data_IF_827785971707
#
_entry.id   IF_827785971707
#
_cell.length_a   1.000
_cell.length_b   1.000
_cell.length_c   1.000
_cell.angle_alpha   90.00
_cell.angle_beta   90.00
_cell.angle_gamma   90.00
#
_symmetry.space_group_name_H-M   'P 1'
#
loop_
_entity.id
_entity.type
_entity.pdbx_description
1 polymer ?
#
# COMPACT_ATOMS: atom_id res chain seq x y z
N UNK A 1 -17.82 1.78 16.41
CA UNK A 1 -15.94 2.55 15.59
C UNK A 1 -15.86 1.67 14.45
N UNK A 2 -16.62 0.20 13.81
CA UNK A 2 -16.23 -0.23 12.96
C UNK A 2 -16.75 0.25 11.49
N UNK A 3 -17.95 0.86 11.43
CA UNK A 3 -17.97 1.88 10.01
C UNK A 3 -17.67 3.18 9.66
N UNK A 4 -16.76 3.52 10.59
CA UNK A 4 -16.62 5.40 10.47
C UNK A 4 -15.09 4.90 9.57
N UNK A 5 -13.95 3.92 9.67
CA UNK A 5 -12.91 3.54 8.45
C UNK A 5 -13.55 2.95 7.23
N UNK A 6 -14.48 2.33 7.32
CA UNK A 6 -14.94 1.90 5.74
C UNK A 6 -15.35 3.03 5.24
N UNK A 7 -15.92 4.56 6.04
CA UNK A 7 -16.71 5.03 5.25
C UNK A 7 -15.43 6.04 4.52
N UNK A 8 -14.40 6.54 5.70
CA UNK A 8 -13.19 6.83 5.18
C UNK A 8 -12.28 6.54 4.20
N UNK A 9 -12.34 5.12 3.98
CA UNK A 9 -11.70 4.52 3.01
C UNK A 9 -12.42 4.57 1.62
N UNK A 10 -13.85 4.66 1.54
CA UNK A 10 -14.97 4.56 0.69
C UNK A 10 -14.60 6.42 0.10
N UNK A 11 -14.11 6.99 0.84
CA UNK A 11 -14.23 8.56 0.39
C UNK A 11 -12.79 8.98 -0.31
N UNK A 12 -11.96 8.37 0.63
CA UNK A 12 -10.21 8.43 -0.36
C UNK A 12 -10.61 7.65 -1.12
N UNK A 13 -10.97 6.79 -1.64
CA UNK A 13 -10.95 5.51 -3.01
C UNK A 13 -11.80 6.63 -3.93
N UNK A 14 -13.48 7.26 -3.25
CA UNK A 14 -13.76 7.91 -4.62
C UNK A 14 -12.88 9.59 -5.09
N UNK A 15 -12.45 10.54 -4.05
CA UNK A 15 -11.12 11.06 -4.20
C UNK A 15 -10.49 11.07 -5.15
N UNK A 16 -9.68 10.09 -4.84
CA UNK A 16 -8.76 9.09 -6.20
C UNK A 16 -8.76 8.82 -7.48
N UNK A 17 -10.58 8.46 -7.39
CA UNK A 17 -11.54 8.26 -8.40
C UNK A 17 -11.41 9.58 -9.64
N UNK A 18 -11.83 10.86 -8.83
CA UNK A 18 -12.41 11.84 -9.29
C UNK A 18 -11.07 12.42 -9.48
N UNK A 19 -10.06 12.85 -8.80
CA UNK A 19 -8.34 13.60 -9.03
C UNK A 19 -7.82 12.83 -10.58
N UNK A 20 -7.84 11.24 -10.81
CA UNK A 20 -7.64 10.58 -12.17
C UNK A 20 -8.36 10.65 -12.79
N UNK A 21 -9.68 11.72 -12.66
CA UNK A 21 -10.44 12.23 -14.01
C UNK A 21 -10.45 13.45 -14.57
N UNK A 22 -10.02 14.37 -13.43
CA UNK A 22 -9.95 15.60 -13.52
C UNK A 22 -8.24 16.44 -13.98
N UNK A 23 -7.26 15.63 -13.91
CA UNK A 23 -5.76 15.25 -14.67
C UNK A 23 -6.13 14.77 -15.65
N UNK A 24 -6.42 15.51 -16.93
CA UNK A 24 -6.51 15.46 -18.15
C UNK A 24 -5.03 15.22 -19.36
N UNK A 25 -3.98 15.14 -18.78
CA UNK A 25 -2.94 14.81 -19.23
C UNK A 25 -2.58 13.32 -19.21
N UNK A 26 -3.01 12.53 -19.92
CA UNK A 26 -2.95 11.07 -20.22
C UNK A 26 -1.54 10.46 -20.51
N UNK A 27 -0.68 10.81 -20.34
CA UNK A 27 0.68 10.48 -19.90
C UNK A 27 1.50 9.21 -20.39
N UNK A 28 0.66 8.53 -19.78
CA UNK A 28 0.90 6.79 -19.74
C UNK A 28 -0.44 6.01 -19.99
N UNK A 29 0.04 5.09 -20.52
CA UNK A 29 -1.03 3.95 -20.92
C UNK A 29 -1.83 3.22 -19.41
N UNK A 30 -1.29 3.55 -18.63
CA UNK A 30 -1.94 3.16 -17.12
C UNK A 30 -2.55 3.80 -16.72
N UNK A 31 -3.28 5.51 -17.03
CA UNK A 31 -3.86 6.30 -16.67
C UNK A 31 -5.51 5.93 -17.89
N UNK A 32 -5.54 4.90 -18.10
CA UNK A 32 -7.01 4.36 -18.46
C UNK A 32 -7.32 3.24 -17.89
N UNK A 33 -6.77 3.32 -16.91
CA UNK A 33 -7.01 1.97 -15.59
C UNK A 33 -7.81 2.69 -14.39
N UNK A 34 -8.65 3.05 -14.35
CA UNK A 34 -9.92 3.69 -13.33
C UNK A 34 -9.41 2.95 -12.01
N UNK A 35 -9.07 3.47 -10.95
CA UNK A 35 -7.82 3.62 -9.74
C UNK A 35 -6.71 2.67 -10.19
N UNK A 36 -6.12 2.65 -11.29
CA UNK A 36 -4.72 2.12 -10.97
C UNK A 36 -3.98 2.51 -9.51
N UNK A 37 -3.56 3.79 -9.75
CA UNK A 37 -2.68 4.26 -8.81
C UNK A 37 -3.30 3.65 -7.02
N UNK A 38 -4.49 3.49 -6.81
CA UNK A 38 -5.04 3.17 -5.66
C UNK A 38 -4.75 1.73 -5.47
N UNK A 39 -4.73 0.77 -6.55
CA UNK A 39 -4.17 -0.43 -6.68
C UNK A 39 -3.17 -0.51 -6.43
N UNK A 40 -1.41 0.42 -6.88
CA UNK A 40 -0.71 0.17 -6.87
C UNK A 40 -0.06 0.64 -5.51
N UNK A 41 -0.75 1.88 -5.01
CA UNK A 41 -0.24 1.62 -3.25
C UNK A 41 -0.40 0.83 -2.75
N UNK A 42 -2.13 0.44 -2.80
CA UNK A 42 -2.21 -0.65 -1.91
C UNK A 42 -1.43 -2.09 -1.66
N UNK A 43 -1.24 -2.29 -3.21
CA UNK A 43 -0.49 -3.42 -3.23
C UNK A 43 1.13 -3.56 -2.62
N UNK A 44 1.81 -2.03 -2.92
CA UNK A 44 3.16 -1.44 -2.48
C UNK A 44 3.01 -1.59 -1.10
N UNK A 45 1.79 -1.12 -0.39
CA UNK A 45 1.78 -1.39 1.34
C UNK A 45 1.93 -2.51 1.83
N UNK A 46 1.66 -3.28 1.00
CA UNK A 46 0.89 -4.96 1.72
C UNK A 46 2.73 -5.22 1.30
N UNK A 47 3.62 -5.24 0.02
CA UNK A 47 4.57 -5.87 -0.38
C UNK A 47 5.72 -5.39 0.68
N UNK A 48 5.53 -3.89 0.61
CA UNK A 48 6.26 -3.23 2.11
C UNK A 48 6.48 -4.08 3.35
N UNK A 49 4.89 -4.55 3.48
CA UNK A 49 4.96 -4.70 5.31
C UNK A 49 5.81 -6.85 4.99
N UNK A 50 5.38 -7.31 4.18
CA UNK A 50 5.79 -8.36 3.93
C UNK A 50 6.96 -8.56 3.53
N UNK A 51 7.68 -7.74 2.62
CA UNK A 51 9.55 -8.04 2.51
C UNK A 51 9.67 -7.53 4.14
N UNK A 52 9.57 -6.32 4.76
CA UNK A 52 10.06 -6.24 6.23
C UNK A 52 9.93 -6.98 7.35
N UNK A 53 9.01 -7.88 7.10
CA UNK A 53 8.53 -9.09 8.32
C UNK A 53 9.73 -10.00 7.81
N UNK A 54 10.01 -10.81 6.47
CA UNK A 54 10.81 -11.32 6.00
C UNK A 54 12.36 -11.31 6.50
N UNK A 55 12.75 -9.59 5.64
CA UNK A 55 14.10 -9.10 6.22
C UNK A 55 14.56 -9.31 7.84
N UNK A 56 13.35 -8.83 8.28
CA UNK A 56 13.10 -8.76 9.94
C UNK A 56 13.47 -10.37 10.25
N UNK A 57 12.89 -11.17 10.06
CA UNK A 57 13.04 -12.55 10.60
C UNK A 57 14.23 -13.04 10.22
N UNK A 58 14.84 -13.06 8.80
CA UNK A 58 16.17 -13.56 8.27
C UNK A 58 17.30 -12.96 8.85
N UNK A 59 17.20 -11.50 9.01
CA UNK A 59 18.83 -10.55 8.65
C UNK A 59 18.29 -10.20 10.09
N UNK A 60 17.60 -9.42 11.15
CA UNK A 60 17.91 -8.58 12.17
C UNK A 60 17.12 -9.96 13.47
N UNK A 61 16.89 -10.86 13.30
CA UNK A 61 16.80 -12.05 14.35
C UNK A 61 17.89 -12.48 14.44
N UNK A 62 18.34 -12.31 15.64
CA UNK A 62 20.48 -12.80 15.61
C UNK A 62 19.60 -14.07 17.00
N UNK A 63 20.03 -14.89 16.59
CA UNK A 63 19.85 -16.62 17.21
C UNK A 63 19.97 -16.56 18.62
N UNK A 64 19.05 -17.07 19.48
CA UNK A 64 18.62 -16.98 21.15
C UNK A 64 20.11 -17.42 21.50
N UNK A 65 20.99 -18.19 21.59
CA UNK A 65 22.12 -18.03 22.08
C UNK A 65 23.48 -16.73 21.86
N UNK A 66 23.33 -15.68 21.35
CA UNK A 66 23.92 -14.41 21.09
C UNK A 66 23.81 -14.07 22.62
N UNK A 67 23.20 -14.24 24.05
CA UNK A 67 23.17 -13.67 25.31
C UNK A 67 23.57 -14.83 26.09
N UNK A 68 23.87 -16.48 25.40
CA UNK A 68 24.10 -17.58 26.25
C UNK A 68 25.80 -17.49 26.16
N UNK A 69 26.34 -16.57 25.58
CA UNK A 69 27.82 -16.52 25.84
C UNK A 69 28.38 -15.53 27.28
#
# INVERSE_FOLDING_TARGET
>A
MKKVHWIILAVITAVSLIAQYSTGEHHHWWDLIPGFYAIYGFVGCILIVKISKWYGKKIVFRGEDYYDR
#
